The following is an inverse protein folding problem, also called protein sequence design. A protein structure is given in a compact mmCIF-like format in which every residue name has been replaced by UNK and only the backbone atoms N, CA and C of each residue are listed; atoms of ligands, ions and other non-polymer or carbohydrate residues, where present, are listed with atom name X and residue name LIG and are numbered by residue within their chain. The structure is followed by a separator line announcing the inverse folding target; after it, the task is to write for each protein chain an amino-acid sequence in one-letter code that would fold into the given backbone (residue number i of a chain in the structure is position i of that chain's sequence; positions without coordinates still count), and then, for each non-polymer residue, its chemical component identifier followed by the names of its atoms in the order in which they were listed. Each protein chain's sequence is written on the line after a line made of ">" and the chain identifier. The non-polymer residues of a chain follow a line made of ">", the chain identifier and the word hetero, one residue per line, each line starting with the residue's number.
data_IF_933775525739
#
_entry.id   IF_933775525739
#
_cell.length_a   1.000
_cell.length_b   1.000
_cell.length_c   1.000
_cell.angle_alpha   90.00
_cell.angle_beta   90.00
_cell.angle_gamma   90.00
#
_symmetry.space_group_name_H-M   'P 1'
#
loop_
_entity.id
_entity.type
_entity.pdbx_description
1 polymer ?
#
# COMPACT_ATOMS: atom_id res chain seq x y z
N UNK A 1 9.85 -22.27 -2.11
CA UNK A 1 8.56 -21.15 -1.36
C UNK A 1 7.62 -22.21 -1.47
N UNK A 2 6.85 -21.87 -2.51
CA UNK A 2 5.35 -22.34 -3.05
C UNK A 2 4.95 -23.44 -2.48
N UNK A 3 6.21 -24.68 -2.71
CA UNK A 3 5.50 -26.15 -2.30
C UNK A 3 5.28 -26.23 -0.21
N UNK A 4 6.17 -25.06 0.09
CA UNK A 4 5.81 -25.77 1.63
C UNK A 4 5.12 -25.21 2.72
N UNK A 5 4.38 -23.88 1.97
CA UNK A 5 2.66 -23.80 2.19
C UNK A 5 1.16 -24.81 1.71
N UNK A 6 1.63 -25.12 0.57
CA UNK A 6 1.09 -26.46 -0.20
C UNK A 6 1.06 -27.53 0.64
N UNK A 7 1.73 -27.84 1.17
CA UNK A 7 2.51 -29.51 1.54
C UNK A 7 1.55 -29.29 3.01
N UNK A 8 1.23 -27.88 3.51
CA UNK A 8 0.27 -28.09 5.02
C UNK A 8 -0.87 -29.36 5.25
N UNK A 9 -0.57 -30.21 5.43
CA UNK A 9 -2.10 -30.53 6.18
C UNK A 9 -2.68 -29.94 7.09
N UNK A 10 -4.00 -30.56 6.51
CA UNK A 10 -5.37 -29.89 7.44
C UNK A 10 -5.08 -29.83 9.28
N UNK A 11 -4.42 -30.74 9.52
CA UNK A 11 -4.04 -30.97 10.63
C UNK A 11 -2.87 -30.28 11.39
N UNK A 12 -1.82 -29.94 10.56
CA UNK A 12 -0.55 -29.22 10.88
C UNK A 12 -1.43 -27.61 10.77
N UNK A 13 -1.70 -27.45 9.74
CA UNK A 13 -2.88 -25.95 9.83
C UNK A 13 -3.91 -25.32 10.74
N UNK A 14 -4.56 -26.76 11.67
CA UNK A 14 -5.49 -26.08 12.40
C UNK A 14 -4.31 -26.18 14.01
N UNK A 15 -2.82 -26.53 14.15
CA UNK A 15 -2.07 -26.19 15.16
C UNK A 15 -1.28 -25.62 14.82
N UNK A 16 -1.00 -24.55 13.65
CA UNK A 16 -0.57 -23.51 13.05
C UNK A 16 -1.26 -22.14 13.25
N UNK A 17 -2.07 -21.94 14.04
CA UNK A 17 -2.52 -20.59 14.16
C UNK A 17 -2.27 -19.35 13.71
N UNK A 18 -0.35 -18.72 13.52
CA UNK A 18 -0.05 -18.16 12.59
C UNK A 18 -0.67 -18.34 11.16
N UNK A 19 -0.37 -19.45 10.38
CA UNK A 19 -0.54 -19.81 9.13
C UNK A 19 -2.27 -19.83 8.81
N UNK A 20 -2.71 -20.25 9.68
CA UNK A 20 -4.26 -20.09 9.62
C UNK A 20 -5.09 -18.92 9.69
N UNK A 21 -4.30 -17.68 10.59
CA UNK A 21 -4.66 -16.39 10.61
C UNK A 21 -4.62 -15.61 9.05
N UNK A 22 -3.05 -15.82 8.97
CA UNK A 22 -2.65 -15.73 7.50
C UNK A 22 -4.09 -15.45 6.11
N UNK A 23 -3.97 -16.74 5.90
CA UNK A 23 -4.85 -17.50 4.99
C UNK A 23 -6.44 -17.04 5.03
N UNK A 24 -6.58 -16.96 6.45
CA UNK A 24 -8.02 -16.12 6.75
C UNK A 24 -8.56 -14.73 6.15
N UNK A 25 -7.02 -14.17 6.79
CA UNK A 25 -6.99 -12.52 6.43
C UNK A 25 -6.84 -12.47 5.19
N UNK A 26 -6.13 -13.31 4.18
CA UNK A 26 -5.61 -13.47 2.83
C UNK A 26 -6.73 -13.24 1.90
N UNK A 27 -7.81 -14.55 2.32
CA UNK A 27 -8.94 -14.77 1.13
C UNK A 27 -10.00 -14.01 1.82
N UNK A 28 -9.92 -13.34 2.92
CA UNK A 28 -11.37 -12.07 3.10
C UNK A 28 -10.46 -11.09 2.05
N UNK A 29 -9.48 -10.48 1.75
CA UNK A 29 -8.98 -9.47 1.12
C UNK A 29 -8.99 -9.41 -0.47
N UNK A 30 -8.73 -10.78 -0.95
CA UNK A 30 -8.40 -11.11 -2.19
C UNK A 30 -10.13 -11.17 -2.60
N UNK A 31 -10.15 -11.74 -2.02
CA UNK A 31 -12.16 -12.36 -2.57
C UNK A 31 -12.92 -10.56 -2.79
N UNK A 32 -12.69 -9.78 -2.30
CA UNK A 32 -12.90 -7.90 -2.69
C UNK A 32 -11.64 -7.32 -3.27
N UNK A 33 -10.76 -7.87 -4.11
CA UNK A 33 -9.65 -6.63 -4.75
C UNK A 33 -10.74 -6.99 -5.80
N UNK A 34 -10.40 -5.55 -6.17
CA UNK A 34 -10.72 -4.83 -7.62
C UNK A 34 -11.57 -5.33 -8.32
N UNK A 35 -12.42 -5.93 -7.67
CA UNK A 35 -13.98 -6.80 -8.71
C UNK A 35 -14.58 -5.90 -10.00
N UNK A 36 -14.11 -4.61 -9.52
CA UNK A 36 -14.76 -3.72 -10.77
C UNK A 36 -13.66 -3.75 -11.79
N UNK A 37 -12.56 -4.23 -11.86
CA UNK A 37 -11.63 -4.71 -13.13
C UNK A 37 -11.31 -5.43 -13.89
N UNK A 38 -11.66 -5.31 -15.06
CA UNK A 38 -11.93 -6.52 -15.77
C UNK A 38 -11.13 -7.85 -15.56
N UNK A 39 -9.59 -7.80 -15.02
CA UNK A 39 -8.67 -8.53 -15.23
C UNK A 39 -9.04 -9.70 -13.87
N UNK A 40 -9.59 -8.73 -12.94
CA UNK A 40 -10.74 -9.64 -11.41
C UNK A 40 -11.69 -9.89 -11.60
N UNK A 41 -12.52 -9.55 -12.42
CA UNK A 41 -13.88 -9.28 -12.47
C UNK A 41 -14.21 -10.88 -13.15
N UNK A 42 -15.62 -11.60 -12.08
CA UNK A 42 -16.17 -12.79 -12.31
C UNK A 42 -15.51 -14.12 -11.73
N UNK A 43 -16.92 -14.46 -11.44
CA UNK A 43 -16.41 -15.88 -10.11
C UNK A 43 -15.34 -16.84 -10.79
N UNK A 44 -15.15 -17.61 -9.71
CA UNK A 44 -13.73 -18.12 -10.18
C UNK A 44 -12.46 -17.50 -10.75
N UNK A 45 -12.00 -16.57 -10.62
CA UNK A 45 -11.32 -15.35 -11.55
C UNK A 45 -9.79 -16.24 -11.05
N UNK A 46 -9.22 -16.63 -11.99
CA UNK A 46 -7.71 -17.25 -12.11
C UNK A 46 -6.82 -16.19 -11.17
N UNK A 47 -6.73 -14.57 -11.58
CA UNK A 47 -5.74 -13.54 -11.08
C UNK A 47 -6.20 -13.13 -9.76
N UNK A 48 -7.19 -13.92 -9.02
CA UNK A 48 -7.45 -14.00 -7.63
C UNK A 48 -7.18 -15.11 -7.48
N UNK A 49 -6.82 -16.59 -7.51
CA UNK A 49 -6.33 -17.23 -7.35
C UNK A 49 -4.68 -16.81 -7.30
N UNK A 50 -3.78 -16.35 -8.50
CA UNK A 50 -2.77 -16.22 -8.39
C UNK A 50 -2.25 -15.07 -7.26
N UNK A 51 -3.28 -13.98 -7.12
CA UNK A 51 -3.23 -13.04 -5.93
C UNK A 51 -2.77 -13.72 -4.34
N UNK A 52 -3.86 -15.05 -4.36
CA UNK A 52 -3.80 -15.88 -3.42
C UNK A 52 -2.54 -16.89 -2.74
N UNK A 53 -2.28 -17.59 -4.11
CA UNK A 53 -0.80 -17.87 -3.99
C UNK A 53 0.56 -17.12 -4.04
N UNK A 54 0.90 -15.83 -4.33
CA UNK A 54 1.89 -15.28 -4.24
C UNK A 54 1.84 -14.63 -2.36
N UNK A 55 0.38 -14.01 -2.33
CA UNK A 55 0.93 -13.77 -0.63
C UNK A 55 0.84 -15.03 0.00
N UNK A 56 0.50 -15.71 -0.07
CA UNK A 56 1.05 -17.15 0.99
C UNK A 56 2.25 -17.58 0.52
N UNK A 57 2.89 -17.36 -0.43
CA UNK A 57 4.22 -17.69 -1.04
C UNK A 57 5.08 -16.67 -0.36
N UNK A 58 4.30 -15.23 -0.02
CA UNK A 58 5.26 -14.32 0.72
C UNK A 58 4.94 -14.31 2.56
N UNK A 59 4.49 -14.98 2.99
CA UNK A 59 4.36 -15.27 4.35
C UNK A 59 5.21 -16.60 4.71
N UNK A 60 5.49 -17.39 3.35
CA UNK A 60 6.58 -18.12 3.84
C UNK A 60 8.07 -17.71 3.96
N UNK A 61 8.04 -16.46 3.02
CA UNK A 61 9.35 -15.70 3.04
C UNK A 61 9.96 -14.86 3.45
N UNK A 62 8.79 -13.96 3.83
CA UNK A 62 8.86 -13.34 5.22
C UNK A 62 8.05 -13.51 6.60
N UNK A 63 8.20 -14.75 7.24
CA UNK A 63 7.05 -15.32 8.29
C UNK A 63 6.95 -14.55 9.31
N UNK A 64 7.58 -13.59 9.98
CA UNK A 64 7.11 -12.98 11.02
C UNK A 64 6.62 -11.63 10.60
N UNK A 65 6.88 -11.25 9.20
CA UNK A 65 6.00 -10.30 9.23
C UNK A 65 4.09 -11.07 8.50
N UNK A 66 4.45 -12.46 7.95
CA UNK A 66 3.12 -12.89 7.32
C UNK A 66 2.04 -11.89 6.56
N UNK A 67 1.02 -11.13 6.64
CA UNK A 67 0.46 -11.14 5.95
C UNK A 67 -0.52 -10.09 7.00
N UNK A 68 -0.45 -8.72 6.18
CA UNK A 68 -0.95 -6.96 7.03
C UNK A 68 -2.68 -6.44 6.03
N UNK A 69 -3.61 -6.37 6.51
CA UNK A 69 -4.63 -5.94 5.50
C UNK A 69 -4.10 -5.00 4.75
N UNK A 70 -4.23 -5.23 3.58
CA UNK A 70 -4.02 -4.28 2.14
C UNK A 70 -2.94 -4.51 1.66
N UNK A 71 -2.28 -5.73 2.09
CA UNK A 71 -1.33 -6.31 0.82
C UNK A 71 -1.87 -6.84 -0.58
N UNK A 72 -3.36 -7.15 -0.07
CA UNK A 72 -3.86 -7.58 -1.83
C UNK A 72 -4.03 -6.29 -2.49
N UNK A 73 -4.01 -5.48 -2.30
CA UNK A 73 -4.22 -3.88 -3.09
C UNK A 73 -3.06 -3.77 -3.24
N UNK A 74 -2.01 -3.83 -2.88
CA UNK A 74 -0.30 -3.44 -3.46
C UNK A 74 0.15 -5.07 -4.13
N UNK A 75 -0.52 -5.62 -4.01
CA UNK A 75 0.29 -6.62 -5.28
C UNK A 75 -0.87 -6.67 -6.41
N UNK A 76 -2.09 -6.44 -6.08
CA UNK A 76 -3.24 -6.19 -7.22
C UNK A 76 -2.43 -5.53 -8.49
N UNK A 77 -1.85 -4.30 -8.41
CA UNK A 77 -1.63 -3.82 -9.70
C UNK A 77 -0.28 -4.31 -10.27
N UNK A 78 0.85 -5.05 -9.71
CA UNK A 78 1.74 -5.69 -10.16
C UNK A 78 1.72 -7.32 -10.60
N UNK A 79 0.67 -7.75 -10.22
CA UNK A 79 0.22 -8.75 -10.87
C UNK A 79 -0.46 -8.52 -12.40
N UNK A 80 -1.18 -7.10 -11.98
CA UNK A 80 -2.06 -6.44 -13.66
C UNK A 80 -1.20 -6.65 -14.74
N UNK A 81 0.09 -6.01 -14.13
CA UNK A 81 1.27 -5.60 -15.19
C UNK A 81 1.86 -6.63 -15.93
N UNK A 82 2.48 -7.60 -14.45
CA UNK A 82 3.07 -8.88 -15.07
C UNK A 82 2.97 -9.98 -15.52
N UNK A 83 1.52 -10.06 -14.90
CA UNK A 83 0.98 -11.26 -15.59
C UNK A 83 1.06 -13.26 -15.23
N UNK A 84 2.53 -12.76 -14.54
CA UNK A 84 3.19 -14.01 -14.59
C UNK A 84 3.59 -13.88 -13.00
N UNK A 85 3.65 -15.16 -12.14
CA UNK A 85 3.48 -15.48 -10.62
C UNK A 85 4.60 -15.16 -10.19
N UNK A 86 5.65 -15.61 -10.73
CA UNK A 86 7.13 -16.01 -10.18
C UNK A 86 7.65 -14.59 -10.44
N UNK A 87 7.78 -13.57 -11.63
CA UNK A 87 7.35 -12.13 -11.74
C UNK A 87 6.79 -11.16 -10.45
N UNK A 88 5.62 -11.31 -10.75
CA UNK A 88 4.72 -10.98 -9.53
C UNK A 88 5.25 -10.80 -8.58
N UNK A 89 5.83 -11.80 -8.06
CA UNK A 89 6.14 -12.40 -6.38
C UNK A 89 7.54 -11.77 -6.16
N UNK A 90 8.61 -11.54 -7.02
CA UNK A 90 9.83 -10.86 -6.97
C UNK A 90 9.48 -9.54 -6.78
N UNK A 91 8.55 -8.86 -7.70
CA UNK A 91 8.41 -7.76 -7.79
C UNK A 91 7.70 -7.12 -6.55
N UNK A 92 6.89 -7.56 -6.15
CA UNK A 92 6.48 -7.99 -4.66
C UNK A 92 7.10 -7.79 -3.25
N UNK A 93 7.99 -8.70 -3.62
CA UNK A 93 9.02 -8.71 -2.38
C UNK A 93 9.64 -7.22 -2.45
N UNK A 94 9.89 -6.73 -3.66
CA UNK A 94 10.98 -5.40 -3.88
C UNK A 94 10.25 -4.33 -3.32
N UNK A 95 8.67 -4.18 -3.50
CA UNK A 95 8.23 -3.12 -3.10
C UNK A 95 7.74 -3.31 -1.58
N UNK A 96 7.37 -4.36 -1.17
CA UNK A 96 7.41 -4.38 0.05
C UNK A 96 8.85 -4.36 1.37
N UNK A 97 9.80 -4.14 0.37
CA UNK A 97 11.14 -3.88 1.46
C UNK A 97 11.16 -1.86 1.06
N UNK A 98 10.34 -1.61 -0.09
CA UNK A 98 10.46 -0.04 -0.06
C UNK A 98 9.15 -0.03 1.40
N UNK A 99 7.87 -0.33 1.24
CA UNK A 99 7.12 0.11 1.90
C UNK A 99 7.74 0.05 3.83
N UNK A 100 7.92 -1.11 3.50
CA UNK A 100 8.26 -1.61 4.88
C UNK A 100 9.99 -0.85 5.80
N UNK A 101 10.65 -0.18 4.55
CA UNK A 101 11.86 0.17 5.06
C UNK A 101 11.55 2.23 4.71
N UNK A 102 10.30 2.42 4.26
CA UNK A 102 10.21 3.98 4.32
C UNK A 102 9.08 4.35 5.31
N UNK A 103 8.74 3.59 5.96
CA UNK A 103 8.25 3.82 6.97
C UNK A 103 9.09 4.04 8.78
N UNK A 104 10.74 3.89 8.28
CA UNK A 104 11.25 3.73 9.00
C UNK A 104 12.24 5.58 9.34
N UNK A 105 11.52 5.77 10.58
CA UNK A 105 12.20 7.47 10.70
C UNK A 105 14.01 6.53 11.07
N UNK A 106 14.85 7.51 10.25
CA UNK A 106 16.19 7.31 10.49
C UNK A 106 16.41 8.22 11.66
N UNK A 107 15.52 7.90 12.89
CA UNK A 107 16.24 8.86 14.25
C UNK A 107 17.58 7.96 14.50
N UNK A 108 18.55 8.85 14.62
CA UNK A 108 19.64 8.74 15.13
C UNK A 108 21.04 7.97 13.77
N UNK A 109 22.29 8.75 13.72
CA UNK A 109 22.74 8.55 12.87
C UNK A 109 23.76 7.08 13.57
N UNK A 110 24.27 6.16 13.27
CA UNK A 110 25.02 5.15 13.38
C UNK A 110 24.95 3.77 12.95
N UNK A 111 25.79 3.05 12.03
CA UNK A 111 25.98 1.65 11.36
C UNK A 111 25.83 0.89 12.44
N UNK A 112 24.73 -0.10 12.51
CA UNK A 112 24.59 -1.15 13.09
C UNK A 112 23.53 -1.13 14.17
N UNK A 113 22.40 -1.69 13.54
CA UNK A 113 21.71 -3.47 14.49
C UNK A 113 20.56 -3.36 13.46
N UNK A 114 20.40 -4.80 13.27
CA UNK A 114 19.13 -5.51 12.44
C UNK A 114 18.58 -5.52 13.72
N UNK A 115 16.88 -5.34 13.42
CA UNK A 115 16.24 -5.97 14.26
C UNK A 115 15.05 -6.06 12.98
N UNK A 116 14.00 -7.20 13.51
CA UNK A 116 12.76 -6.71 12.11
C UNK A 116 12.14 -5.71 13.21
N UNK A 117 11.76 -5.00 11.66
CA UNK A 117 10.75 -3.42 11.86
C UNK A 117 9.46 -4.33 12.11
N UNK A 118 8.67 -4.07 13.62
CA UNK A 118 7.16 -3.89 13.78
C UNK A 118 6.56 -3.15 13.28
N UNK A 119 5.67 -3.80 12.39
CA UNK A 119 4.99 -3.00 11.50
C UNK A 119 3.79 -1.80 12.63
N UNK A 120 3.99 -2.19 13.86
CA UNK A 120 3.04 -1.56 14.85
C UNK A 120 3.80 -0.35 15.28
N UNK A 121 5.37 0.00 14.45
CA UNK A 121 5.91 1.25 15.17
C UNK A 121 6.02 2.30 13.57
N UNK A 122 6.10 1.86 12.92
CA UNK A 122 5.75 2.37 11.51
C UNK A 122 4.26 3.56 11.75
N UNK A 123 4.35 3.78 12.83
CA UNK A 123 2.95 4.98 13.19
C UNK A 123 3.64 6.21 13.74
N UNK A 124 5.26 6.04 13.82
CA UNK A 124 5.63 7.48 14.90
C UNK A 124 5.50 8.32 13.65
N UNK A 125 5.23 8.75 12.48
CA UNK A 125 4.73 9.95 11.79
C UNK A 125 3.24 10.51 12.33
N UNK A 126 3.08 9.74 13.65
CA UNK A 126 2.35 10.68 14.10
C UNK A 126 2.34 11.31 15.87
N UNK A 127 3.80 11.43 15.64
CA UNK A 127 4.34 12.21 16.41
C UNK A 127 5.23 13.51 16.70
N UNK A 128 4.40 14.26 15.52
CA UNK A 128 4.75 15.68 15.96
C UNK A 128 4.43 15.73 17.38
N UNK A 129 5.79 16.72 18.15
CA UNK A 129 5.30 17.09 19.48
C UNK A 129 4.01 17.72 19.64
N UNK A 130 3.06 16.67 20.33
CA UNK A 130 1.56 17.27 20.63
C UNK A 130 1.81 18.31 21.95
N UNK A 131 2.00 19.66 21.70
CA UNK A 131 1.70 20.44 22.45
C UNK A 131 0.10 21.11 22.56
N UNK A 132 -0.65 20.35 21.69
CA UNK A 132 -2.40 20.71 21.89
C UNK A 132 -2.84 19.81 21.35
N UNK A 133 -3.71 19.44 22.56
CA UNK A 133 -4.92 18.92 22.46
C UNK A 133 -5.63 18.50 21.08
N UNK A 134 -5.36 18.18 20.25
CA UNK A 134 -6.68 17.95 19.00
C UNK A 134 -6.10 17.04 17.82
N UNK A 135 -4.66 16.51 17.88
CA UNK A 135 -4.61 15.31 16.88
C UNK A 135 -5.01 14.35 16.94
N UNK A 136 -6.20 13.87 16.78
CA UNK A 136 -7.04 12.95 16.07
C UNK A 136 -7.33 12.90 14.39
N UNK A 137 -6.74 14.07 14.01
CA UNK A 137 -7.04 14.42 12.87
C UNK A 137 -6.67 14.03 11.70
N UNK A 138 -5.17 13.67 11.95
CA UNK A 138 -4.49 12.89 10.57
C UNK A 138 -4.62 11.38 10.32
N UNK A 139 -5.10 10.55 11.17
CA UNK A 139 -5.24 8.91 11.13
C UNK A 139 -5.87 8.65 9.76
N UNK A 140 -6.98 9.72 8.95
CA UNK A 140 -7.17 9.06 7.44
C UNK A 140 -5.56 9.33 6.76
N UNK A 141 -5.02 10.10 6.40
CA UNK A 141 -3.71 9.85 5.75
C UNK A 141 -2.82 8.79 6.16
N UNK A 142 -2.77 7.89 7.38
CA UNK A 142 -2.66 6.99 7.14
C UNK A 142 -2.95 5.32 6.17
N UNK A 143 -4.38 5.58 6.08
CA UNK A 143 -4.33 4.65 4.65
C UNK A 143 -3.80 4.89 3.37
N UNK A 144 -3.38 6.19 3.13
CA UNK A 144 -3.03 6.73 2.39
C UNK A 144 -1.52 6.19 1.74
N UNK A 145 -0.44 6.55 3.27
CA UNK A 145 0.83 5.56 3.45
C UNK A 145 0.78 4.26 2.96
N UNK A 146 -0.16 3.42 4.12
CA UNK A 146 -0.36 1.98 4.11
C UNK A 146 -0.56 1.77 2.72
N UNK A 147 -1.21 2.11 1.84
CA UNK A 147 -1.77 1.11 0.74
C UNK A 147 -1.42 2.25 -0.42
N UNK A 148 -0.33 3.01 -0.44
CA UNK A 148 0.73 3.52 -1.49
C UNK A 148 -0.48 4.58 -2.61
N UNK A 149 -1.44 5.23 -1.71
CA UNK A 149 -2.82 5.65 -2.47
C UNK A 149 -3.53 4.80 -3.15
N UNK A 150 -3.36 4.11 -3.47
CA UNK A 150 -4.20 2.98 -4.11
C UNK A 150 -5.48 2.67 -4.02
N UNK A 151 -6.18 3.31 -3.40
CA UNK A 151 -7.86 3.59 -3.30
C UNK A 151 -7.89 5.05 -3.55
N UNK A 152 -7.18 6.16 -3.54
CA UNK A 152 -7.57 7.54 -3.42
C UNK A 152 -7.75 7.79 -4.81
N UNK A 153 -6.78 7.01 -5.92
CA UNK A 153 -6.81 7.11 -7.49
C UNK A 153 -7.75 5.93 -8.11
N UNK A 154 -7.75 6.49 -9.69
CA UNK A 154 -8.32 5.21 -10.56
C UNK A 154 -7.07 4.63 -10.75
N UNK A 155 -7.38 3.19 -11.23
CA UNK A 155 -6.32 2.08 -11.51
C UNK A 155 -5.54 2.43 -12.59
N UNK A 156 -5.42 2.90 -13.62
CA UNK A 156 -4.32 3.53 -14.58
C UNK A 156 -3.58 4.75 -14.04
N UNK A 157 -4.23 5.44 -13.13
CA UNK A 157 -3.21 6.41 -12.32
C UNK A 157 -2.33 6.15 -11.22
N UNK A 158 -2.58 5.02 -10.54
CA UNK A 158 -2.25 4.05 -9.46
C UNK A 158 -1.31 3.69 -10.46
N UNK A 159 -1.08 3.30 -11.11
CA UNK A 159 0.37 2.51 -11.99
C UNK A 159 1.47 4.15 -12.59
N UNK A 160 0.52 4.76 -13.23
CA UNK A 160 1.52 6.11 -13.48
C UNK A 160 2.16 6.66 -11.87
N UNK A 161 1.07 6.61 -10.84
CA UNK A 161 1.91 7.01 -9.56
C UNK A 161 3.02 6.03 -8.94
N UNK A 162 3.17 5.24 -9.12
CA UNK A 162 3.75 4.20 -9.17
C UNK A 162 5.30 4.13 -9.78
N UNK A 163 5.35 3.81 -10.96
CA UNK A 163 5.95 4.32 -11.69
C UNK A 163 6.89 5.27 -10.91
N UNK A 164 6.33 6.57 -10.82
CA UNK A 164 7.13 8.26 -10.72
C UNK A 164 8.15 7.90 -9.27
N UNK A 165 7.15 7.14 -8.00
CA UNK A 165 7.55 7.25 -6.70
C UNK A 165 8.71 6.21 -6.78
N UNK A 166 8.62 5.43 -7.66
CA UNK A 166 9.32 3.90 -7.67
C UNK A 166 11.44 4.28 -8.18
N UNK A 167 11.03 5.92 -8.50
CA UNK A 167 12.23 6.55 -9.11
C UNK A 167 13.35 6.49 -8.05
N UNK A 168 12.48 7.11 -7.30
CA UNK A 168 13.20 7.69 -5.72
C UNK A 168 13.36 9.38 -6.22
N UNK A 169 12.88 10.09 -7.05
CA UNK A 169 13.23 11.08 -7.32
C UNK A 169 12.14 11.88 -7.13
N UNK A 170 12.31 13.38 -6.41
CA UNK A 170 13.44 13.78 -6.13
C UNK A 170 14.22 13.62 -4.73
N UNK A 171 13.53 12.98 -3.96
CA UNK A 171 14.16 12.08 -2.88
C UNK A 171 13.61 11.11 -2.53
N UNK A 172 13.19 10.18 -1.30
CA UNK A 172 13.19 8.86 -0.64
C UNK A 172 12.13 9.63 0.10
N UNK A 173 11.54 10.37 0.32
CA UNK A 173 10.06 10.67 0.77
C UNK A 173 9.00 11.46 -0.28
N UNK A 174 9.35 11.29 -1.64
CA UNK A 174 8.08 11.63 -2.57
C UNK A 174 6.68 11.64 -2.24
N UNK A 175 6.79 9.87 -1.72
CA UNK A 175 5.13 9.77 -1.08
C UNK A 175 4.93 10.50 -0.42
N UNK A 176 5.57 11.05 0.46
CA UNK A 176 4.90 12.14 1.91
C UNK A 176 4.58 13.79 0.87
N UNK A 177 5.35 14.17 0.40
CA UNK A 177 4.83 15.37 -0.32
C UNK A 177 3.72 15.24 -1.36
N UNK A 178 3.51 13.99 -1.64
CA UNK A 178 2.59 13.68 -2.62
C UNK A 178 1.28 13.55 -1.79
N UNK A 179 1.56 13.04 -0.64
CA UNK A 179 0.21 13.17 0.71
C UNK A 179 0.08 14.66 1.15
N UNK A 180 1.11 15.33 1.24
CA UNK A 180 1.41 17.09 1.25
C UNK A 180 0.59 17.84 0.60
N UNK A 181 0.74 17.55 -0.63
CA UNK A 181 0.15 18.25 -2.67
C UNK A 181 -1.33 17.59 -2.51
N UNK A 182 -2.01 16.60 -1.66
CA UNK A 182 -3.41 16.37 -1.63
C UNK A 182 -4.22 16.77 -0.38
N UNK A 183 -3.70 17.09 0.88
CA UNK A 183 -3.88 17.83 1.35
C UNK A 183 -4.52 19.17 1.29
N UNK A 184 -2.94 19.77 0.78
CA UNK A 184 -3.42 21.13 0.38
C UNK A 184 -4.39 21.71 -0.77
N UNK A 185 -4.65 20.79 -1.91
CA UNK A 185 -5.52 20.89 -2.83
C UNK A 185 -6.76 20.52 -2.07
N UNK A 186 -7.29 19.79 -0.81
CA UNK A 186 -8.36 19.36 -0.21
C UNK A 186 -8.60 21.00 1.10
N UNK A 187 -7.28 21.31 1.34
CA UNK A 187 -7.18 22.36 2.18
C UNK A 187 -8.65 23.27 2.82
N UNK A 188 -9.09 23.62 1.79
CA UNK A 188 -10.33 24.62 1.80
C UNK A 188 -11.83 23.85 2.23
N UNK A 189 -11.77 22.76 1.36
CA UNK A 189 -12.60 21.80 2.02
C UNK A 189 -12.69 20.97 3.22
N UNK A 190 -11.38 20.96 3.77
CA UNK A 190 -11.37 20.62 5.30
C UNK A 190 -11.54 21.30 6.04
N UNK A 191 -11.61 22.82 5.86
CA UNK A 191 -11.43 24.27 6.78
C UNK A 191 -13.37 24.27 6.56
N UNK A 192 -13.70 24.00 5.63
CA UNK A 192 -15.14 24.19 5.75
C UNK A 192 -15.94 23.28 6.25
N UNK A 193 -15.53 21.77 6.13
CA UNK A 193 -16.24 20.44 7.24
C UNK A 193 -15.52 20.41 8.03
N UNK A 194 -16.00 21.11 9.14
CA UNK A 194 -15.57 20.85 10.57
C UNK A 194 -15.97 18.52 11.04
N UNK A 195 -14.68 18.69 11.11
CA UNK A 195 -14.27 17.02 10.86
C UNK A 195 -15.13 15.82 10.37
N UNK A 196 -13.92 14.66 10.20
CA UNK A 196 -14.56 13.52 9.66
C UNK A 196 -14.58 12.69 8.17
N UNK A 197 -13.30 13.35 8.05
CA UNK A 197 -12.97 12.98 6.55
C UNK A 197 -12.88 11.48 5.67
N UNK A 198 -13.62 10.73 5.59
CA UNK A 198 -13.63 9.38 4.76
C UNK A 198 -14.41 9.99 3.62
N UNK A 199 -15.03 10.52 3.58
CA UNK A 199 -16.05 11.02 2.32
C UNK A 199 -15.35 11.92 1.76
N UNK A 200 -14.06 13.26 2.23
CA UNK A 200 -13.80 14.31 1.39
C UNK A 200 -13.21 13.91 -0.54
N UNK A 201 -12.50 12.81 -0.24
CA UNK A 201 -11.97 12.47 -1.68
C UNK A 201 -12.71 11.97 -2.75
N UNK A 202 -13.61 10.64 -1.75
CA UNK A 202 -14.50 9.83 -2.79
C UNK A 202 -15.85 10.99 -4.01
N UNK A 203 -16.26 12.36 -3.70
CA UNK A 203 -16.75 13.48 -4.63
C UNK A 203 -15.41 13.31 -6.23
N UNK A 204 -14.42 13.80 -5.48
CA UNK A 204 -13.70 14.49 -6.19
C UNK A 204 -12.55 13.50 -6.85
N UNK A 205 -12.31 12.26 -6.76
CA UNK A 205 -10.91 11.31 -7.08
C UNK A 205 -11.29 11.43 -8.77
N UNK A 206 -12.87 11.54 -9.20
CA UNK A 206 -12.92 11.58 -10.21
C UNK A 206 -12.38 12.80 -11.47
N UNK A 207 -11.64 13.68 -10.21
CA UNK A 207 -11.44 15.24 -11.33
C UNK A 207 -9.68 15.12 -10.99
N UNK A 208 -9.31 14.49 -9.87
CA UNK A 208 -7.59 14.49 -9.85
C UNK A 208 -7.45 13.69 -10.47
N UNK A 209 -7.09 13.76 -11.89
CA UNK A 209 -6.53 12.81 -12.97
C UNK A 209 -5.11 13.41 -12.75
N UNK A 210 -3.79 12.39 -13.44
CA UNK A 210 -2.66 12.95 -12.94
C UNK A 210 -2.46 13.07 -14.44
N UNK A 211 -2.85 14.26 -15.12
CA UNK A 211 -2.72 14.86 -16.48
C UNK A 211 -1.39 15.47 -16.73
N UNK A 212 -0.95 15.32 -17.58
CA UNK A 212 0.73 15.87 -17.91
C UNK A 212 0.82 17.17 -17.97
N UNK A 213 0.11 18.10 -17.91
CA UNK A 213 0.28 19.44 -18.52
C UNK A 213 0.59 20.11 -16.68
N UNK A 214 2.22 19.71 -16.39
CA UNK A 214 2.98 20.92 -15.68
C UNK A 214 3.13 21.86 -17.34
N UNK A 215 2.74 22.59 -16.88
CA UNK A 215 2.63 23.65 -18.10
C UNK A 215 4.12 24.50 -18.53
N UNK A 216 5.21 24.09 -18.78
CA UNK A 216 6.41 24.81 -19.72
C UNK A 216 5.47 26.12 -20.34
N UNK A 217 5.32 27.16 -19.43
CA UNK A 217 4.95 28.55 -19.79
C UNK A 217 6.02 28.91 -19.78
N UNK A 218 7.02 28.49 -20.94
CA UNK A 218 8.70 29.02 -21.29
C UNK A 218 8.01 30.55 -21.96
N UNK A 219 7.86 31.59 -20.89
CA UNK A 219 8.06 32.56 -21.69
C UNK A 219 9.52 33.34 -22.05
N UNK A 220 9.83 33.00 -23.40
CA UNK A 220 11.15 34.06 -24.01
C UNK A 220 11.09 33.69 -25.65
N UNK A 221 11.48 35.17 -25.94
CA UNK A 221 11.41 35.92 -27.34
C UNK A 221 9.99 36.22 -27.62
#
# INVERSE_FOLDING_TARGET
>A
MKLQWKSVSPEQERRNSLLHGYRSLIERDVSRTDRSNKFYEGPGNPGLGLLNDILLTYCMYHFDLGYVQGMSDLLSPILYVTQNEVDAFWCFCGFMELVVRGDAPRAGGGPGVGGPVRVGEATGLCCLPSDSQDSGSLCFCFRWLLIWFKREFPFPDVLRLWEVLWTGLPGPNMHLLVACAILDMERDALMLSGFGSNEILKPRSSSVSLSPSLGLSGSLC
#
